data_IF_057445724629
#
_entry.id   IF_057445724629
#
_cell.length_a   1.000
_cell.length_b   1.000
_cell.length_c   1.000
_cell.angle_alpha   90.00
_cell.angle_beta   90.00
_cell.angle_gamma   90.00
#
_symmetry.space_group_name_H-M   'P 1'
#
loop_
_entity.id
_entity.type
_entity.pdbx_description
1 polymer ?
#
# COMPACT_ATOMS: atom_id res chain seq x y z
N UNK A 1 29.28 21.10 -24.37
CA UNK A 1 28.67 19.86 -23.90
C UNK A 1 29.04 19.68 -22.48
N UNK A 2 29.62 20.59 -21.94
CA UNK A 2 30.25 20.36 -20.19
C UNK A 2 28.87 21.18 -19.58
N UNK A 3 28.54 22.34 -19.77
CA UNK A 3 27.20 22.99 -19.39
C UNK A 3 26.65 22.16 -19.40
N UNK A 4 26.00 21.21 -20.08
CA UNK A 4 24.70 20.46 -20.41
C UNK A 4 24.73 19.54 -19.96
N UNK A 5 25.97 19.06 -19.37
CA UNK A 5 26.27 17.69 -18.25
C UNK A 5 25.98 18.15 -16.84
N UNK A 6 26.47 19.40 -16.48
CA UNK A 6 25.98 20.00 -15.22
C UNK A 6 24.88 20.34 -14.54
N UNK A 7 23.83 21.01 -15.47
CA UNK A 7 22.69 21.39 -15.65
C UNK A 7 21.87 20.42 -15.76
N UNK A 8 21.28 19.44 -16.88
CA UNK A 8 21.06 18.01 -16.74
C UNK A 8 20.58 17.34 -15.83
N UNK A 9 21.11 17.01 -14.44
CA UNK A 9 20.59 16.77 -13.27
C UNK A 9 19.42 17.85 -12.29
N UNK A 10 19.96 18.66 -12.25
CA UNK A 10 19.35 19.99 -11.76
C UNK A 10 18.10 20.37 -12.75
N UNK A 11 17.58 20.32 -13.81
CA UNK A 11 16.56 20.06 -14.80
C UNK A 11 15.47 19.23 -14.62
N UNK A 12 16.33 17.76 -14.42
CA UNK A 12 15.04 16.74 -14.25
C UNK A 12 14.53 16.54 -12.82
N UNK A 13 15.20 17.50 -11.84
CA UNK A 13 15.12 17.27 -10.46
C UNK A 13 13.50 18.89 -10.13
N UNK A 14 13.95 19.85 -11.40
CA UNK A 14 12.84 20.68 -11.06
C UNK A 14 11.76 20.29 -11.77
N UNK A 15 11.65 19.51 -12.62
CA UNK A 15 10.96 19.01 -13.02
C UNK A 15 10.10 17.94 -12.66
N UNK A 16 10.58 17.35 -11.94
CA UNK A 16 9.68 16.31 -10.67
C UNK A 16 9.47 17.19 -9.69
N UNK A 17 9.76 18.40 -9.15
CA UNK A 17 8.96 19.22 -8.23
C UNK A 17 8.29 20.18 -8.62
N UNK A 18 8.40 20.67 -9.57
CA UNK A 18 7.80 22.02 -9.71
C UNK A 18 6.33 22.03 -10.53
N UNK A 19 6.77 21.01 -11.62
CA UNK A 19 5.79 20.27 -12.82
C UNK A 19 4.16 19.88 -11.91
N UNK A 20 4.33 18.90 -11.19
CA UNK A 20 3.04 18.58 -10.38
C UNK A 20 3.04 19.22 -9.02
N UNK A 21 3.39 20.95 -8.93
CA UNK A 21 3.25 21.65 -8.35
C UNK A 21 3.82 21.41 -6.68
N UNK A 22 4.30 20.33 -6.20
CA UNK A 22 4.60 19.75 -4.72
C UNK A 22 5.42 20.88 -4.56
N UNK A 23 6.54 21.92 -4.69
CA UNK A 23 6.77 22.82 -4.58
C UNK A 23 6.97 24.30 -5.09
N UNK A 24 6.77 25.11 -4.20
CA UNK A 24 6.82 26.75 -5.04
C UNK A 24 8.16 26.60 -5.58
N UNK A 25 8.24 27.44 -6.68
CA UNK A 25 9.37 27.78 -7.56
C UNK A 25 10.30 28.50 -6.35
N UNK A 26 10.14 29.84 -6.07
CA UNK A 26 10.61 30.70 -4.84
C UNK A 26 11.38 29.42 -3.80
N UNK A 27 10.60 28.75 -3.35
CA UNK A 27 11.44 28.31 -2.59
C UNK A 27 12.60 26.95 -3.54
N UNK A 28 11.86 26.65 -4.67
CA UNK A 28 13.09 25.74 -5.02
C UNK A 28 14.31 26.41 -5.27
N UNK A 29 13.95 27.65 -6.09
CA UNK A 29 15.08 28.67 -6.32
C UNK A 29 16.07 28.57 -5.18
N UNK A 30 15.87 28.85 -3.89
CA UNK A 30 16.48 29.03 -2.76
C UNK A 30 17.51 27.66 -1.82
N UNK A 31 16.55 26.40 -2.61
CA UNK A 31 17.80 25.22 -2.21
C UNK A 31 18.47 24.88 -3.28
N UNK A 32 18.29 25.27 -4.02
CA UNK A 32 19.13 25.14 -5.34
C UNK A 32 19.55 26.21 -5.96
N UNK A 33 20.08 27.59 -5.08
CA UNK A 33 20.88 28.42 -5.43
C UNK A 33 22.33 28.00 -5.87
N UNK A 34 23.36 28.40 -7.06
CA UNK A 34 24.33 28.08 -7.26
C UNK A 34 25.16 28.36 -6.00
N UNK A 35 26.11 28.24 -5.51
CA UNK A 35 27.48 28.66 -5.42
C UNK A 35 28.30 29.61 -6.26
N UNK A 36 28.66 30.85 -5.89
CA UNK A 36 29.18 31.99 -6.38
C UNK A 36 30.22 31.72 -7.63
N UNK A 37 30.96 30.39 -7.68
CA UNK A 37 31.92 30.09 -8.68
C UNK A 37 31.71 29.17 -9.08
N UNK A 38 30.21 29.03 -9.30
CA UNK A 38 30.12 27.44 -10.24
C UNK A 38 30.30 27.63 -11.50
N UNK A 39 30.48 28.65 -12.27
CA UNK A 39 31.01 29.30 -13.31
C UNK A 39 32.83 29.02 -13.59
N UNK A 40 33.42 29.49 -12.94
CA UNK A 40 34.48 29.93 -12.82
C UNK A 40 35.20 28.26 -12.54
N UNK A 41 34.52 27.25 -11.25
CA UNK A 41 34.70 25.83 -11.54
C UNK A 41 34.54 25.19 -12.65
N UNK A 42 33.68 25.31 -13.64
CA UNK A 42 33.63 24.80 -14.78
C UNK A 42 34.15 24.85 -15.62
N UNK A 43 34.42 26.12 -15.55
CA UNK A 43 35.81 26.73 -16.79
C UNK A 43 37.05 26.81 -16.42
N UNK A 44 37.64 26.33 -14.95
CA UNK A 44 39.02 26.48 -14.82
C UNK A 44 39.86 25.11 -14.83
N UNK A 45 39.00 23.87 -15.32
CA UNK A 45 39.20 22.78 -15.57
C UNK A 45 39.84 22.93 -17.09
N UNK A 46 40.45 24.08 -17.35
CA UNK A 46 41.40 24.50 -18.69
C UNK A 46 42.91 24.23 -18.16
N UNK A 47 43.44 22.84 -18.11
CA UNK A 47 44.54 22.65 -18.42
C UNK A 47 45.07 22.08 -19.68
N UNK A 48 46.22 21.88 -19.65
CA UNK A 48 46.60 21.99 -21.59
C UNK A 48 46.53 20.31 -22.01
N UNK A 49 46.19 19.77 -22.51
CA UNK A 49 44.96 18.04 -23.03
C UNK A 49 46.47 17.00 -22.97
N UNK A 50 45.94 16.30 -21.50
CA UNK A 50 46.89 15.00 -21.89
C UNK A 50 45.64 13.55 -22.06
N UNK A 51 45.84 13.22 -23.15
CA UNK A 51 44.76 12.03 -23.80
C UNK A 51 45.22 10.44 -22.38
N UNK A 52 45.17 11.01 -21.53
CA UNK A 52 45.94 9.92 -20.33
C UNK A 52 44.87 9.19 -19.44
N UNK A 53 43.89 8.21 -19.90
CA UNK A 53 43.55 7.02 -19.43
C UNK A 53 43.20 7.44 -17.66
N UNK A 54 42.52 8.19 -16.83
CA UNK A 54 41.72 7.84 -15.97
C UNK A 54 40.14 7.53 -16.11
N UNK A 55 39.87 5.92 -15.99
CA UNK A 55 39.75 5.83 -14.52
C UNK A 55 38.71 6.17 -14.27
N UNK A 56 37.62 4.94 -14.40
CA UNK A 56 35.83 5.17 -13.67
C UNK A 56 36.22 5.60 -12.19
N UNK A 57 36.78 6.70 -11.81
CA UNK A 57 35.85 6.84 -10.42
C UNK A 57 34.96 7.41 -10.14
N UNK A 58 33.75 6.33 -9.50
CA UNK A 58 32.63 6.97 -9.86
C UNK A 58 32.27 7.91 -8.44
N UNK A 59 33.06 8.07 -8.07
CA UNK A 59 32.91 9.33 -6.95
C UNK A 59 33.53 10.60 -6.63
N UNK A 60 32.93 11.24 -7.07
CA UNK A 60 32.67 12.49 -6.36
C UNK A 60 31.76 13.41 -7.13
N UNK A 61 30.85 13.72 -5.50
CA UNK A 61 29.83 15.27 -6.01
C UNK A 61 28.64 15.31 -6.61
N UNK A 62 27.95 13.83 -6.91
CA UNK A 62 26.76 14.38 -7.06
C UNK A 62 25.59 14.98 -6.09
N UNK A 63 25.38 16.63 -6.24
CA UNK A 63 24.91 17.20 -5.26
C UNK A 63 23.49 16.47 -4.67
N UNK A 64 23.78 16.50 -3.58
CA UNK A 64 22.63 15.72 -2.46
C UNK A 64 21.62 15.95 -3.11
N UNK A 65 21.03 14.72 -3.95
CA UNK A 65 19.51 14.55 -4.50
C UNK A 65 18.79 14.59 -3.13
N UNK A 66 18.12 15.56 -2.42
CA UNK A 66 17.31 15.55 -1.75
C UNK A 66 16.15 14.61 -1.86
N UNK A 67 16.45 13.16 -2.13
CA UNK A 67 15.01 12.50 -1.61
C UNK A 67 14.42 12.83 -1.12
N UNK A 68 13.94 13.84 -0.42
CA UNK A 68 12.32 14.27 -0.17
C UNK A 68 11.31 13.41 -1.03
N UNK A 69 11.52 12.13 -0.82
CA UNK A 69 10.68 11.35 -1.27
C UNK A 69 9.64 11.68 -0.20
N UNK A 70 7.99 12.08 -0.98
CA UNK A 70 7.08 12.64 -0.64
C UNK A 70 6.18 12.10 0.95
N UNK A 71 7.30 12.16 1.58
CA UNK A 71 6.72 11.38 3.13
C UNK A 71 5.80 12.56 3.88
N UNK A 72 5.06 13.52 3.59
CA UNK A 72 4.47 14.39 3.66
C UNK A 72 3.19 13.69 3.98
N UNK A 73 2.72 12.89 2.71
CA UNK A 73 1.55 12.16 2.25
C UNK A 73 1.36 10.63 3.52
N UNK A 74 2.49 10.17 3.54
CA UNK A 74 2.78 8.90 4.14
C UNK A 74 2.26 9.14 5.79
N UNK A 75 3.20 10.59 6.61
CA UNK A 75 2.97 10.96 8.18
C UNK A 75 1.63 10.80 8.40
N UNK A 76 1.03 10.99 7.86
CA UNK A 76 -0.98 11.64 7.73
C UNK A 76 -1.30 10.21 8.56
N UNK A 77 -1.22 8.83 7.63
CA UNK A 77 -1.71 7.71 7.74
C UNK A 77 -0.73 6.74 8.83
N UNK A 78 0.00 6.82 8.97
CA UNK A 78 0.58 6.02 9.85
C UNK A 78 0.52 6.68 11.36
N UNK A 79 0.04 7.68 11.88
CA UNK A 79 -0.97 8.38 12.95
C UNK A 79 -2.34 7.63 12.90
N UNK A 80 -2.94 7.07 12.15
CA UNK A 80 -4.36 6.57 12.20
C UNK A 80 -4.34 6.05 13.86
N UNK A 81 -5.47 5.66 14.14
CA UNK A 81 -6.26 5.21 15.26
C UNK A 81 -6.07 3.57 15.38
N UNK A 82 -4.89 2.48 16.07
CA UNK A 82 -4.95 1.23 16.32
C UNK A 82 -5.96 0.38 15.15
N UNK A 83 -7.20 0.61 15.68
CA UNK A 83 -8.52 0.06 14.68
C UNK A 83 -8.61 0.46 13.54
N UNK A 84 -8.64 1.71 13.22
CA UNK A 84 -8.69 2.02 12.11
C UNK A 84 -7.48 1.78 11.23
N UNK A 85 -6.33 1.02 11.18
CA UNK A 85 -5.38 0.57 10.54
C UNK A 85 -5.85 -1.01 10.14
N UNK A 86 -6.46 -1.51 11.51
CA UNK A 86 -6.96 -2.82 11.01
C UNK A 86 -7.61 -2.78 9.94
N UNK A 87 -8.78 -2.15 10.22
CA UNK A 87 -9.45 -1.98 9.05
C UNK A 87 -9.34 -1.25 7.99
N UNK A 88 -7.99 -0.60 7.84
CA UNK A 88 -7.68 -0.44 6.48
C UNK A 88 -7.20 -0.86 6.03
N UNK A 89 -6.03 -2.15 6.08
CA UNK A 89 -5.54 -3.28 6.01
C UNK A 89 -6.56 -4.60 5.53
N UNK A 90 -7.35 -4.54 6.74
CA UNK A 90 -8.48 -5.28 6.20
C UNK A 90 -9.33 -5.20 4.59
N UNK A 91 -9.44 -4.34 4.53
CA UNK A 91 -10.38 -3.42 3.20
C UNK A 91 -9.19 -3.44 2.25
N UNK A 92 -7.65 -3.58 2.11
CA UNK A 92 -6.88 -3.43 1.41
C UNK A 92 -7.10 -4.66 0.78
N UNK A 93 -6.83 -5.83 1.84
CA UNK A 93 -6.83 -7.21 1.34
C UNK A 93 -8.32 -7.39 0.92
N UNK A 94 -9.49 -7.54 0.90
CA UNK A 94 -10.55 -7.73 1.16
C UNK A 94 -10.82 -6.71 -0.89
N UNK A 95 -9.92 -5.84 -1.13
CA UNK A 95 -10.06 -5.16 -2.31
C UNK A 95 -9.17 -6.25 -3.40
N UNK A 96 -8.01 -6.62 -2.83
CA UNK A 96 -6.82 -7.30 -3.62
C UNK A 96 -6.82 -9.12 -3.65
N UNK A 97 -7.38 -9.57 -2.99
CA UNK A 97 -7.44 -10.65 -2.94
C UNK A 97 -9.20 -11.17 -3.78
N UNK A 98 -9.40 -12.28 -4.20
CA UNK A 98 -10.71 -12.79 -5.10
C UNK A 98 -11.51 -13.05 -3.37
N UNK A 99 -13.23 -13.45 -3.59
CA UNK A 99 -13.59 -13.51 -2.45
C UNK A 99 -13.64 -14.92 -2.16
N UNK A 100 -13.48 -16.16 -3.39
CA UNK A 100 -13.45 -17.32 -2.84
C UNK A 100 -12.00 -17.79 -2.52
N UNK A 101 -11.17 -16.87 -2.16
CA UNK A 101 -10.10 -17.25 -1.23
C UNK A 101 -9.80 -17.05 0.02
N UNK A 102 -11.28 -16.13 0.60
CA UNK A 102 -10.84 -15.88 1.65
C UNK A 102 -11.46 -17.18 2.55
N UNK A 103 -11.96 -18.00 2.48
CA UNK A 103 -12.00 -19.30 3.33
C UNK A 103 -11.15 -20.17 4.02
N UNK A 104 -10.41 -20.20 2.64
CA UNK A 104 -9.02 -20.79 2.43
C UNK A 104 -7.65 -19.95 3.27
N UNK A 105 -8.05 -18.62 3.26
CA UNK A 105 -6.82 -17.84 4.11
C UNK A 105 -7.62 -17.37 5.16
N UNK A 106 -8.53 -17.41 5.79
CA UNK A 106 -9.18 -16.85 7.12
C UNK A 106 -10.14 -17.85 7.77
N UNK A 107 -10.36 -18.40 6.97
CA UNK A 107 -11.07 -19.97 7.51
C UNK A 107 -10.52 -20.40 8.93
N UNK A 108 -11.36 -20.58 9.91
CA UNK A 108 -11.14 -20.78 11.80
C UNK A 108 -11.49 -22.14 11.61
N UNK A 109 -10.32 -23.14 11.51
CA UNK A 109 -10.11 -24.52 12.22
C UNK A 109 -10.72 -25.61 12.14
N UNK A 110 -12.52 -26.03 11.74
CA UNK A 110 -13.16 -26.70 10.68
C UNK A 110 -12.86 -27.27 9.92
N UNK A 111 -12.34 -26.98 9.06
CA UNK A 111 -12.50 -27.17 7.04
C UNK A 111 -11.63 -28.09 6.98
N UNK A 112 -10.13 -27.90 7.94
CA UNK A 112 -9.03 -28.97 7.30
C UNK A 112 -8.75 -30.46 7.70
N UNK A 113 -9.80 -30.80 8.51
CA UNK A 113 -9.74 -31.57 8.27
C UNK A 113 -11.27 -32.23 7.58
N UNK A 114 -11.80 -32.18 7.01
CA UNK A 114 -13.17 -31.84 6.00
C UNK A 114 -12.58 -32.28 4.83
N UNK A 115 -12.17 -31.50 4.68
CA UNK A 115 -11.48 -31.12 3.24
C UNK A 115 -10.22 -31.87 2.49
N UNK A 116 -9.00 -32.84 3.44
CA UNK A 116 -9.24 -34.37 3.18
C UNK A 116 -9.67 -35.02 2.54
N UNK A 117 -10.88 -35.09 2.47
CA UNK A 117 -11.96 -35.99 1.49
C UNK A 117 -12.16 -35.51 0.59
N UNK A 118 -11.73 -34.63 -0.40
CA UNK A 118 -12.30 -34.27 -1.76
C UNK A 118 -10.92 -34.45 -2.63
N UNK A 119 -10.18 -35.71 -2.55
CA UNK A 119 -9.62 -36.44 -4.44
C UNK A 119 -10.35 -35.80 -5.49
N UNK A 120 -9.74 -34.81 -5.82
CA UNK A 120 -10.71 -34.52 -6.83
C UNK A 120 -10.18 -35.30 -7.99
N UNK A 121 -11.15 -35.84 -8.29
CA UNK A 121 -10.89 -36.95 -9.84
C UNK A 121 -10.56 -36.01 -10.64
N UNK A 122 -9.05 -36.21 -11.23
CA UNK A 122 -8.72 -35.24 -12.39
C UNK A 122 -10.16 -35.04 -13.97
N UNK A 123 -11.04 -33.78 -13.44
CA UNK A 123 -11.40 -32.77 -14.85
C UNK A 123 -10.68 -32.85 -15.54
N UNK A 124 -10.95 -33.11 -16.86
CA UNK A 124 -10.05 -33.53 -18.40
C UNK A 124 -9.74 -31.64 -18.14
N UNK A 125 -8.73 -31.32 -19.07
CA UNK A 125 -8.34 -29.95 -19.45
C UNK A 125 -9.34 -29.22 -20.18
N UNK A 126 -10.24 -27.81 -20.26
CA UNK A 126 -11.25 -27.53 -21.17
C UNK A 126 -10.19 -27.19 -21.85
N UNK A 127 -10.52 -28.38 -23.27
CA UNK A 127 -10.63 -27.58 -24.63
C UNK A 127 -10.62 -26.35 -25.30
N UNK A 128 -10.02 -25.36 -25.21
CA UNK A 128 -9.97 -24.10 -25.89
C UNK A 128 -10.13 -23.08 -25.00
N UNK A 129 -9.34 -22.51 -23.96
CA UNK A 129 -9.44 -21.06 -23.76
C UNK A 129 -9.39 -20.27 -24.50
N UNK A 130 -10.21 -19.87 -25.83
CA UNK A 130 -9.94 -18.75 -26.50
C UNK A 130 -10.70 -17.54 -25.43
N UNK A 131 -10.55 -17.81 -24.15
CA UNK A 131 -10.86 -16.18 -23.41
C UNK A 131 -9.80 -15.44 -23.38
N UNK A 132 -10.57 -14.18 -22.81
CA UNK A 132 -9.93 -12.96 -22.59
C UNK A 132 -8.08 -13.27 -21.59
N UNK A 133 -7.46 -12.33 -21.95
CA UNK A 133 -6.34 -13.19 -21.54
C UNK A 133 -6.40 -12.69 -19.92
N UNK A 134 -6.27 -13.38 -19.06
CA UNK A 134 -6.53 -13.41 -17.63
C UNK A 134 -5.15 -12.39 -16.89
N UNK A 135 -5.50 -10.99 -16.86
CA UNK A 135 -4.85 -9.84 -16.57
C UNK A 135 -4.65 -9.91 -15.53
N UNK A 136 -3.58 -10.02 -14.49
CA UNK A 136 -3.48 -9.89 -13.17
C UNK A 136 -3.84 -9.01 -12.30
N UNK A 137 -5.01 -9.42 -11.49
CA UNK A 137 -5.19 -8.38 -10.19
C UNK A 137 -4.95 -7.38 -9.95
N UNK A 138 -3.68 -7.16 -9.55
CA UNK A 138 -3.22 -6.08 -9.42
C UNK A 138 -2.74 -4.55 -10.31
N UNK A 139 -3.31 -5.50 -11.46
CA UNK A 139 -3.09 -4.42 -12.86
C UNK A 139 -4.61 -4.30 -13.64
N UNK A 140 -5.68 -4.64 -13.00
CA UNK A 140 -7.42 -4.47 -12.92
C UNK A 140 -7.93 -3.23 -12.27
N UNK A 141 -7.14 -3.37 -10.82
CA UNK A 141 -7.66 -2.05 -9.65
C UNK A 141 -7.98 -2.83 -8.64
N UNK A 142 -8.51 -1.62 -7.62
CA UNK A 142 -9.22 -2.27 -6.72
C UNK A 142 -10.48 -2.76 -7.02
N UNK A 143 -10.56 -4.20 -6.64
CA UNK A 143 -12.17 -4.68 -6.33
C UNK A 143 -13.12 -4.26 -5.64
N UNK A 144 -15.01 -3.61 -5.84
CA UNK A 144 -15.75 -3.49 -4.90
C UNK A 144 -15.92 -5.16 -4.01
N UNK A 145 -16.08 -4.53 -2.59
CA UNK A 145 -16.22 -5.82 -1.80
C UNK A 145 -17.41 -5.02 -0.91
N UNK A 146 -18.39 -6.12 -0.13
CA UNK A 146 -19.25 -5.64 0.68
C UNK A 146 -18.33 -5.98 2.34
N UNK A 147 -19.42 -5.43 2.71
CA UNK A 147 -18.65 -4.18 4.43
C UNK A 147 -18.63 -5.90 5.24
N UNK A 148 -19.60 -6.83 5.26
CA UNK A 148 -19.37 -8.11 5.76
C UNK A 148 -18.38 -8.69 5.53
N UNK A 149 -18.10 -8.78 4.36
CA UNK A 149 -16.58 -9.27 3.90
C UNK A 149 -15.29 -8.60 4.80
N UNK A 150 -15.28 -7.52 4.62
CA UNK A 150 -14.51 -6.80 5.72
C UNK A 150 -14.27 -6.78 6.85
N UNK A 151 -15.91 -7.13 7.55
CA UNK A 151 -15.45 -6.98 8.70
C UNK A 151 -15.44 -8.61 9.45
N UNK A 152 -15.71 -9.37 8.35
CA UNK A 152 -14.74 -10.76 8.68
C UNK A 152 -13.34 -11.07 8.57
N UNK A 153 -12.76 -10.32 7.77
CA UNK A 153 -11.47 -10.67 7.67
C UNK A 153 -10.69 -9.62 8.77
N UNK A 154 -11.64 -8.82 8.64
CA UNK A 154 -10.85 -8.01 10.10
C UNK A 154 -10.98 -8.59 11.34
N UNK A 155 -11.86 -9.47 11.78
CA UNK A 155 -11.65 -10.32 13.01
C UNK A 155 -10.86 -11.50 13.07
N UNK A 156 -10.17 -11.69 11.92
CA UNK A 156 -9.18 -13.08 11.17
C UNK A 156 -8.04 -12.12 11.69
N UNK A 157 -7.73 -11.11 11.62
CA UNK A 157 -6.65 -10.13 11.72
C UNK A 157 -6.68 -9.88 13.08
N UNK A 158 -7.76 -9.51 13.82
CA UNK A 158 -7.38 -8.83 14.90
C UNK A 158 -7.50 -9.93 15.98
N UNK A 159 -7.63 -11.00 15.47
CA UNK A 159 -7.81 -12.40 16.38
C UNK A 159 -6.30 -12.98 16.82
N UNK A 160 -5.74 -13.06 15.42
CA UNK A 160 -4.11 -13.54 14.75
C UNK A 160 -3.09 -12.66 15.59
N UNK A 161 -3.24 -11.54 15.33
CA UNK A 161 -2.35 -10.23 15.73
C UNK A 161 -2.57 -9.12 17.06
N UNK A 162 -3.84 -9.03 17.62
CA UNK A 162 -4.75 -8.41 18.41
C UNK A 162 -4.49 -9.37 19.62
N UNK A 163 -3.84 -10.33 20.24
CA UNK A 163 -4.31 -10.91 21.06
C UNK A 163 -4.23 -10.34 22.59
N UNK A 164 -2.11 -10.01 22.53
CA UNK A 164 -1.80 -9.34 23.68
C UNK A 164 -2.27 -7.49 24.24
N UNK A 165 -3.22 -6.79 23.37
CA UNK A 165 -3.61 -5.45 23.80
C UNK A 165 -4.74 -5.80 24.32
N UNK A 166 -5.15 -7.10 24.82
CA UNK A 166 -6.91 -7.58 25.30
C UNK A 166 -6.74 -7.17 26.61
N UNK A 167 -8.20 -6.75 27.31
CA UNK A 167 -8.23 -6.76 28.74
C UNK A 167 -9.04 -8.08 28.87
N UNK A 168 -8.48 -7.97 29.94
CA UNK A 168 -8.97 -9.60 30.75
C UNK A 168 -10.44 -9.86 30.65
N UNK A 169 -10.93 -10.71 29.66
CA UNK A 169 -12.15 -10.71 29.54
C UNK A 169 -12.54 -12.54 30.23
N UNK A 170 -13.02 -12.67 31.64
CA UNK A 170 -13.01 -14.08 31.80
C UNK A 170 -14.45 -14.69 31.53
N UNK A 171 -15.51 -13.80 30.52
CA UNK A 171 -16.64 -14.32 30.49
C UNK A 171 -16.63 -14.69 29.29
N UNK A 172 -15.46 -14.54 28.03
CA UNK A 172 -15.29 -14.94 26.67
C UNK A 172 -14.89 -16.08 27.20
N UNK A 173 -15.26 -17.31 26.30
CA UNK A 173 -14.58 -18.65 26.47
C UNK A 173 -14.22 -19.27 25.32
N UNK A 174 -15.45 -18.82 23.93
CA UNK A 174 -15.20 -19.31 23.23
C UNK A 174 -14.20 -18.25 22.06
N UNK A 175 -13.51 -19.24 21.17
CA UNK A 175 -12.42 -18.26 20.56
C UNK A 175 -12.81 -17.49 19.31
N UNK A 176 -12.70 -16.15 19.36
CA UNK A 176 -13.30 -15.49 18.49
C UNK A 176 -14.17 -14.51 18.77
N UNK A 177 -14.83 -15.09 19.95
CA UNK A 177 -16.02 -14.12 20.48
C UNK A 177 -15.61 -12.72 21.03
N UNK A 178 -14.57 -12.93 21.69
CA UNK A 178 -13.97 -11.65 21.98
C UNK A 178 -14.13 -10.16 21.07
N UNK A 179 -13.58 -10.85 19.90
CA UNK A 179 -13.43 -10.04 18.35
C UNK A 179 -14.53 -9.97 17.79
N UNK A 180 -15.69 -10.75 17.67
CA UNK A 180 -16.91 -10.80 17.41
C UNK A 180 -17.87 -9.67 18.28
N UNK A 181 -17.66 -9.58 19.69
CA UNK A 181 -17.99 -8.42 20.42
C UNK A 181 -17.55 -7.40 19.89
N UNK A 182 -16.02 -7.28 19.34
CA UNK A 182 -14.95 -5.83 19.52
C UNK A 182 -15.80 -5.36 17.90
N UNK A 183 -15.92 -6.53 16.97
CA UNK A 183 -15.99 -5.57 15.99
C UNK A 183 -17.42 -5.34 15.27
N UNK A 184 -18.23 -5.76 16.26
CA UNK A 184 -19.75 -5.18 16.28
C UNK A 184 -20.09 -4.24 17.10
N UNK A 185 -19.38 -3.69 17.47
CA UNK A 185 -19.05 -2.00 18.10
C UNK A 185 -19.51 -1.04 17.55
N UNK A 186 -21.07 0.06 17.58
CA UNK A 186 -20.61 0.90 17.19
C UNK A 186 -19.32 1.66 16.20
N UNK A 187 -18.78 2.23 17.56
CA UNK A 187 -17.27 2.47 16.94
C UNK A 187 -16.84 1.83 15.53
N UNK A 188 -16.48 0.99 15.43
CA UNK A 188 -15.88 -0.46 14.21
C UNK A 188 -16.88 0.77 13.37
N UNK A 189 -17.63 0.90 13.38
CA UNK A 189 -18.99 1.25 12.00
C UNK A 189 -18.77 3.32 12.01
N UNK A 190 -18.00 3.79 12.81
CA UNK A 190 -17.92 5.25 13.27
C UNK A 190 -16.64 5.32 12.65
N UNK A 191 -15.67 4.51 12.73
CA UNK A 191 -13.94 4.63 12.02
C UNK A 191 -14.68 4.07 10.31
N UNK A 192 -14.97 3.09 10.02
CA UNK A 192 -15.36 2.87 8.70
C UNK A 192 -15.49 4.04 7.83
N UNK A 193 -16.71 5.04 8.83
CA UNK A 193 -17.43 6.06 7.93
C UNK A 193 -16.29 7.43 8.24
N UNK A 194 -15.31 7.44 9.03
CA UNK A 194 -14.51 8.27 8.86
C UNK A 194 -13.28 8.67 7.91
N UNK A 195 -13.11 6.62 7.76
CA UNK A 195 -11.94 6.42 6.79
C UNK A 195 -12.17 6.75 4.91
N UNK A 196 -14.14 6.59 5.42
CA UNK A 196 -14.46 7.16 4.11
C UNK A 196 -14.85 8.64 3.84
N UNK A 197 -14.61 9.33 5.19
CA UNK A 197 -14.85 10.66 4.69
C UNK A 197 -13.08 11.01 4.64
N UNK A 198 -12.75 10.61 4.54
CA UNK A 198 -11.00 10.60 4.93
C UNK A 198 -10.21 10.26 3.14
N UNK A 199 -11.29 10.05 2.60
CA UNK A 199 -10.94 9.31 0.75
C UNK A 199 -9.97 8.10 1.58
N UNK A 200 -10.00 7.46 2.37
CA UNK A 200 -9.27 6.32 1.95
C UNK A 200 -9.86 4.91 2.00
N UNK A 201 -10.98 5.25 2.31
CA UNK A 201 -11.81 3.84 1.72
C UNK A 201 -13.19 4.80 0.59
N UNK A 202 -13.86 3.93 -0.15
CA UNK A 202 -14.93 5.03 -0.97
C UNK A 202 -16.40 3.93 -1.16
N UNK A 203 -16.93 4.28 -0.61
CA UNK A 203 -18.30 3.87 -0.68
C UNK A 203 -18.51 3.78 -2.34
N UNK A 204 -19.10 2.04 -2.81
CA UNK A 204 -19.56 1.81 -4.54
C UNK A 204 -20.93 1.97 -4.33
N UNK A 205 -21.77 1.58 -3.36
CA UNK A 205 -22.90 1.93 -3.30
C UNK A 205 -23.74 2.90 -3.49
N UNK A 206 -25.05 3.41 -3.75
CA UNK A 206 -25.81 4.44 -3.25
C UNK A 206 -26.16 4.64 -1.70
N UNK A 207 -25.88 5.94 -1.29
CA UNK A 207 -26.04 6.15 0.14
C UNK A 207 -27.61 5.77 0.76
N UNK A 208 -28.20 5.89 -0.15
CA UNK A 208 -30.39 5.79 0.49
C UNK A 208 -30.72 4.11 -0.18
N UNK A 209 -29.39 3.28 -0.58
CA UNK A 209 -29.58 2.07 -0.74
C UNK A 209 -29.60 1.36 0.64
N UNK A 210 -31.03 1.04 0.72
CA UNK A 210 -31.36 0.34 1.80
C UNK A 210 -30.99 -1.61 1.87
N UNK A 211 -31.42 -1.63 0.40
CA UNK A 211 -31.13 -3.39 0.13
C UNK A 211 -29.72 -4.03 -0.10
N UNK A 212 -29.37 -4.44 0.95
CA UNK A 212 -27.87 -5.03 1.00
C UNK A 212 -27.00 -4.60 1.79
N UNK A 213 -26.28 -4.98 2.13
CA UNK A 213 -24.92 -4.73 2.43
C UNK A 213 -24.08 -3.46 1.95
N UNK A 214 -23.86 -2.77 2.41
CA UNK A 214 -23.13 -1.10 1.55
C UNK A 214 -21.59 -2.00 1.26
N UNK A 215 -21.56 -1.91 -0.52
CA UNK A 215 -20.09 -1.98 -0.94
C UNK A 215 -19.37 -1.00 -0.76
N UNK A 216 -18.08 -1.34 -0.70
CA UNK A 216 -16.72 -0.11 -0.48
C UNK A 216 -15.70 -0.74 -1.52
N UNK A 217 -14.64 -0.02 -1.87
CA UNK A 217 -13.22 -0.08 -2.32
C UNK A 217 -12.02 0.94 -1.79
N UNK A 218 -11.06 0.24 -1.55
CA UNK A 218 -10.01 0.63 -0.79
C UNK A 218 -9.05 1.76 -1.76
N UNK A 219 -8.89 2.61 -1.09
CA UNK A 219 -7.88 3.85 -2.00
C UNK A 219 -6.34 3.72 -1.69
N UNK A 220 -6.02 2.56 -1.22
CA UNK A 220 -4.94 2.89 -0.53
C UNK A 220 -3.89 2.34 -1.91
N UNK A 221 -2.72 2.75 -1.88
CA UNK A 221 -1.17 1.93 -2.34
C UNK A 221 -0.88 0.83 -1.62
N UNK A 222 -0.45 -0.36 -2.35
CA UNK A 222 0.77 -1.36 -2.02
C UNK A 222 1.88 -0.99 -0.44
N UNK A 223 2.34 0.11 -1.18
CA UNK A 223 3.22 0.87 -0.13
C UNK A 223 2.74 1.24 1.20
N UNK A 224 1.76 1.77 1.36
CA UNK A 224 1.03 2.40 2.80
C UNK A 224 0.26 0.49 3.26
N UNK A 225 0.00 -0.26 2.35
CA UNK A 225 -0.53 -1.05 3.25
C UNK A 225 0.07 -1.76 3.97
N UNK A 226 2.09 -1.83 3.23
CA UNK A 226 2.86 -2.81 3.21
C UNK A 226 3.51 -1.94 4.93
N UNK A 227 3.36 -0.30 4.72
CA UNK A 227 3.90 0.06 6.21
C UNK A 227 2.91 0.07 7.20
N UNK A 228 1.63 -0.16 7.07
CA UNK A 228 0.37 -0.43 8.15
C UNK A 228 0.98 -1.80 8.66
N UNK A 229 0.72 -2.38 7.53
CA UNK A 229 1.33 -3.67 8.02
C UNK A 229 2.71 -4.49 8.99
N UNK A 230 3.42 -3.68 8.68
CA UNK A 230 4.60 -3.69 9.60
C UNK A 230 4.54 -3.21 11.31
N UNK A 231 3.64 -1.86 10.84
CA UNK A 231 3.16 -1.29 12.37
C UNK A 231 2.57 -2.38 13.13
N UNK A 232 1.41 -3.31 12.69
CA UNK A 232 0.60 -4.03 13.41
C UNK A 232 1.49 -5.39 13.51
N UNK A 233 2.44 -5.80 13.30
CA UNK A 233 3.23 -6.94 13.09
C UNK A 233 2.92 -8.26 11.77
N UNK A 234 1.89 -7.63 11.07
CA UNK A 234 1.36 -8.89 10.56
C UNK A 234 2.40 -8.75 8.68
N UNK A 235 2.42 -10.32 8.54
CA UNK A 235 3.13 -10.40 7.01
C UNK A 235 2.14 -10.44 5.63
N UNK A 236 2.35 -9.17 5.68
CA UNK A 236 0.91 -9.07 4.50
C UNK A 236 1.31 -9.71 3.11
N UNK A 237 2.68 -10.14 2.90
CA UNK A 237 2.65 -11.44 1.91
C UNK A 237 2.06 -12.65 1.94
N UNK A 238 2.29 -13.31 3.01
CA UNK A 238 1.11 -14.78 3.23
C UNK A 238 -0.08 -14.50 2.96
N UNK A 239 -0.42 -12.91 3.44
CA UNK A 239 -2.16 -12.94 3.25
C UNK A 239 -2.26 -12.21 1.75
N UNK A 240 -2.11 -11.59 1.08
CA UNK A 240 -2.24 -11.73 -0.25
C UNK A 240 -2.25 -12.57 -1.11
N UNK A 241 -3.18 -12.95 -2.00
CA UNK A 241 -3.57 -13.71 -3.01
C UNK A 241 -2.99 -13.73 -4.36
N UNK A 242 -1.85 -14.65 -4.51
CA UNK A 242 -0.64 -14.49 -6.00
C UNK A 242 -1.36 -15.85 -6.88
N UNK A 243 -2.03 -15.31 -7.76
CA UNK A 243 -2.00 -15.93 -8.87
C UNK A 243 -0.87 -16.96 -9.80
N UNK A 244 -0.31 -17.74 -9.28
CA UNK A 244 0.76 -18.47 -9.33
C UNK A 244 0.27 -19.43 -10.68
#
# INVERSE_FOLDING_TARGET
MRLTRAFKPSLKAAMETLHPRIMNAEHWCKINEPEEDVLEKLFQTTGPLSPTRRGYDEDSNLLPINKGKGKEGQAGIEALPRMSKFILLASYIASSNPAKTDLRMFGRGLDEKKRKRRVVRNKAPPKGSSGPVKIPQPLVGPSPFPLDRMLAILGALIENNDVESRLPAPEFTIPGEYTDMEISRVGTYASVNELTSLHLLHRTSAADRLDGPPMFKCAISHNIAQSLAKQLGIQLHEILWDPV
#
